data_IF_799307636730
#
_entry.id   IF_799307636730
#
_cell.length_a   1.000
_cell.length_b   1.000
_cell.length_c   1.000
_cell.angle_alpha   90.00
_cell.angle_beta   90.00
_cell.angle_gamma   90.00
#
_symmetry.space_group_name_H-M   'P 1'
#
loop_
_entity.id
_entity.type
_entity.pdbx_description
1 polymer ?
#
# COMPACT_ATOMS: atom_id res chain seq x y z
N UNK A 1 7.45 -17.25 -10.40
CA UNK A 1 7.18 -18.98 -9.68
C UNK A 1 6.05 -18.42 -8.61
N UNK A 2 5.43 -17.74 -7.56
CA UNK A 2 4.98 -18.00 -6.52
C UNK A 2 3.64 -17.82 -6.45
N UNK A 3 3.47 -17.02 -8.07
CA UNK A 3 2.05 -16.26 -7.65
C UNK A 3 1.13 -17.56 -8.29
N UNK A 4 1.09 -18.83 -8.53
CA UNK A 4 0.34 -19.77 -8.39
C UNK A 4 0.27 -20.59 -7.23
N UNK A 5 0.14 -20.07 -5.83
CA UNK A 5 0.03 -20.29 -4.66
C UNK A 5 -1.27 -19.58 -4.60
N UNK A 6 -2.14 -21.08 -4.93
CA UNK A 6 -3.18 -20.98 -4.14
C UNK A 6 -3.99 -21.37 -3.20
N UNK A 7 -5.22 -20.84 -2.98
CA UNK A 7 -5.44 -21.60 -1.49
C UNK A 7 -5.51 -22.70 -1.28
N UNK A 8 -5.07 -23.99 -1.89
CA UNK A 8 -4.54 -25.54 -1.55
C UNK A 8 -3.28 -25.42 -1.31
N UNK A 9 -2.51 -24.74 -1.63
CA UNK A 9 -1.42 -25.01 -1.31
C UNK A 9 -0.56 -23.84 -0.15
N UNK A 10 -1.92 -22.96 0.39
CA UNK A 10 -1.82 -22.16 1.80
C UNK A 10 -1.61 -22.62 2.67
N UNK A 11 -3.02 -23.73 2.61
CA UNK A 11 -3.32 -24.85 3.67
C UNK A 11 -2.66 -25.99 3.81
N UNK A 12 -1.47 -26.12 2.68
CA UNK A 12 -0.67 -27.08 2.46
C UNK A 12 0.73 -27.11 3.48
N UNK A 13 0.78 -25.64 3.65
CA UNK A 13 1.82 -25.10 3.95
C UNK A 13 1.54 -24.50 5.85
N UNK A 14 0.46 -24.51 5.90
CA UNK A 14 -0.57 -24.71 7.57
C UNK A 14 -0.13 -25.94 8.06
N UNK A 15 -0.76 -26.42 7.53
CA UNK A 15 -0.82 -28.43 7.80
C UNK A 15 0.48 -28.84 7.86
N UNK A 16 1.68 -28.60 7.17
CA UNK A 16 2.80 -28.72 7.21
C UNK A 16 3.78 -27.91 7.98
N UNK A 17 3.44 -27.21 8.34
CA UNK A 17 4.19 -26.29 9.63
C UNK A 17 3.57 -26.30 11.35
N UNK A 18 2.43 -26.76 11.39
CA UNK A 18 1.74 -27.91 12.27
C UNK A 18 2.09 -28.68 12.40
N UNK A 19 2.23 -29.87 11.50
CA UNK A 19 3.36 -31.14 11.56
C UNK A 19 4.56 -31.17 12.39
N UNK A 20 5.39 -30.20 11.61
CA UNK A 20 6.99 -29.86 11.67
C UNK A 20 6.97 -29.57 13.16
N UNK A 21 6.65 -28.64 13.55
CA UNK A 21 6.45 -27.81 14.45
C UNK A 21 5.94 -27.56 15.28
N UNK A 22 4.47 -28.80 15.47
CA UNK A 22 3.29 -28.89 16.71
C UNK A 22 3.01 -27.43 16.74
N UNK A 23 1.29 -28.11 16.52
CA UNK A 23 0.37 -26.69 16.99
C UNK A 23 0.78 -26.14 18.52
N UNK A 24 1.04 -26.96 19.76
CA UNK A 24 1.54 -25.80 20.36
C UNK A 24 2.80 -24.63 20.52
N UNK A 25 3.69 -25.11 19.46
CA UNK A 25 4.63 -23.83 19.33
C UNK A 25 5.01 -22.79 18.31
N UNK A 26 4.06 -22.83 17.44
CA UNK A 26 3.57 -22.18 16.56
C UNK A 26 3.16 -20.89 16.84
N UNK A 27 2.33 -21.09 17.75
CA UNK A 27 1.65 -19.62 18.34
C UNK A 27 2.89 -18.90 19.09
N UNK A 28 3.57 -19.30 19.75
CA UNK A 28 4.96 -19.02 20.42
C UNK A 28 6.10 -18.52 19.32
N UNK A 29 6.35 -19.24 18.60
CA UNK A 29 6.67 -19.15 17.64
C UNK A 29 7.13 -17.48 16.49
N UNK A 30 6.05 -17.62 16.11
CA UNK A 30 5.27 -16.33 15.55
C UNK A 30 5.80 -15.19 16.72
N UNK A 31 5.02 -15.50 17.51
CA UNK A 31 5.18 -14.02 19.01
C UNK A 31 7.01 -14.25 18.94
N UNK A 32 7.75 -14.60 19.18
CA UNK A 32 8.95 -14.76 19.38
C UNK A 32 9.56 -13.72 17.81
N UNK A 33 9.28 -14.31 17.09
CA UNK A 33 9.64 -13.56 15.69
C UNK A 33 9.03 -12.83 15.23
N UNK A 34 7.97 -12.37 15.42
CA UNK A 34 7.67 -11.01 15.58
C UNK A 34 7.62 -10.00 16.39
N UNK A 35 8.50 -10.67 17.88
CA UNK A 35 8.96 -9.73 18.88
C UNK A 35 10.31 -9.13 18.08
N UNK A 36 11.06 -9.97 18.26
CA UNK A 36 12.86 -9.84 16.97
C UNK A 36 12.74 -9.30 15.89
N UNK A 37 11.22 -9.42 15.34
CA UNK A 37 11.44 -8.42 14.45
C UNK A 37 11.39 -6.75 14.73
N UNK A 38 10.13 -6.70 15.26
CA UNK A 38 10.23 -5.48 16.09
C UNK A 38 11.21 -4.85 16.33
N UNK A 39 12.08 -5.23 17.70
CA UNK A 39 13.07 -5.05 18.13
C UNK A 39 14.39 -4.83 17.34
N UNK A 40 14.85 -5.90 15.89
CA UNK A 40 15.58 -5.08 15.26
C UNK A 40 14.74 -3.90 14.41
N UNK A 41 13.71 -3.85 13.90
CA UNK A 41 13.43 -2.79 13.36
C UNK A 41 13.62 -0.97 14.16
N UNK A 42 13.26 -1.21 16.02
CA UNK A 42 13.37 -0.77 16.50
C UNK A 42 14.81 -0.22 16.82
N UNK A 43 15.84 -1.36 16.80
CA UNK A 43 17.37 -0.85 16.47
C UNK A 43 17.78 -0.28 15.52
N UNK A 44 17.40 -0.81 14.37
CA UNK A 44 17.99 -0.05 13.28
C UNK A 44 17.51 1.30 13.26
N UNK A 45 16.03 1.37 13.70
CA UNK A 45 15.52 2.99 13.85
C UNK A 45 16.24 3.85 14.42
N UNK A 46 16.55 3.18 15.68
CA UNK A 46 17.55 4.18 16.50
C UNK A 46 18.44 4.46 16.41
N UNK A 47 19.64 3.04 15.69
CA UNK A 47 20.78 3.64 15.39
C UNK A 47 20.78 4.60 14.04
N UNK A 48 20.09 4.62 13.29
CA UNK A 48 19.75 5.07 11.89
C UNK A 48 19.44 7.06 12.26
N UNK A 49 18.69 7.06 13.50
CA UNK A 49 18.49 8.25 13.80
C UNK A 49 20.02 8.89 14.47
N UNK A 50 20.25 8.02 15.18
CA UNK A 50 21.95 8.24 16.03
C UNK A 50 22.69 8.51 14.81
N UNK A 51 22.91 8.19 13.99
CA UNK A 51 23.95 8.19 12.66
C UNK A 51 23.67 9.00 11.95
N UNK A 52 22.02 9.99 11.38
CA UNK A 52 21.63 10.75 11.11
C UNK A 52 21.99 12.04 12.03
N UNK A 53 21.98 12.20 13.34
CA UNK A 53 22.06 12.87 14.15
C UNK A 53 23.58 13.72 14.43
N UNK A 54 24.32 12.46 14.24
CA UNK A 54 26.46 12.52 14.42
C UNK A 54 26.84 12.65 13.39
N UNK A 55 26.37 12.37 12.26
CA UNK A 55 27.02 12.08 11.06
C UNK A 55 26.86 13.55 10.03
N UNK A 56 25.70 14.41 10.45
CA UNK A 56 24.53 15.46 9.71
C UNK A 56 24.90 15.28 8.29
N UNK A 57 25.15 15.97 7.49
CA UNK A 57 25.49 16.18 5.82
C UNK A 57 25.70 14.64 5.19
N UNK A 58 26.27 13.96 5.49
CA UNK A 58 27.17 12.86 5.13
C UNK A 58 26.18 11.59 5.39
N UNK A 59 25.22 11.69 6.13
CA UNK A 59 23.83 10.79 5.49
C UNK A 59 23.72 10.88 4.51
N UNK A 60 23.10 12.15 3.67
CA UNK A 60 22.32 12.60 2.84
C UNK A 60 22.75 11.76 1.17
N UNK A 61 24.63 11.68 1.46
CA UNK A 61 25.54 10.74 0.01
C UNK A 61 24.92 9.72 0.35
N UNK A 62 24.59 8.76 1.50
CA UNK A 62 24.44 7.75 1.96
C UNK A 62 22.90 7.10 1.10
N UNK A 63 22.04 8.39 1.40
CA UNK A 63 20.32 8.65 0.67
C UNK A 63 19.89 8.40 -0.64
N UNK A 64 20.80 9.00 -1.42
CA UNK A 64 21.07 8.72 -2.66
C UNK A 64 21.44 7.29 -2.73
N UNK A 65 22.19 6.67 -2.65
CA UNK A 65 22.77 5.09 -3.49
C UNK A 65 21.45 4.14 -2.39
N UNK A 66 21.19 4.28 -1.23
CA UNK A 66 19.93 4.16 -0.19
C UNK A 66 18.55 3.95 -1.37
N UNK A 67 18.51 5.24 -2.07
CA UNK A 67 17.52 5.52 -3.20
C UNK A 67 17.23 4.67 -4.13
N UNK A 68 18.34 4.64 -5.07
CA UNK A 68 18.84 3.94 -6.14
C UNK A 68 18.82 2.90 -5.96
N UNK A 69 19.05 1.77 -4.82
CA UNK A 69 18.54 0.39 -4.25
C UNK A 69 17.04 0.24 -4.12
N UNK A 70 16.64 1.12 -3.50
CA UNK A 70 15.03 0.97 -3.21
C UNK A 70 13.90 1.52 -4.85
N UNK A 71 14.34 2.13 -5.65
CA UNK A 71 13.95 2.37 -6.85
C UNK A 71 14.18 1.15 -7.58
N UNK A 72 15.38 0.57 -7.45
CA UNK A 72 15.94 -0.67 -8.27
C UNK A 72 15.23 -1.88 -7.77
N UNK A 73 14.70 -1.83 -6.22
CA UNK A 73 13.87 -2.63 -5.88
C UNK A 73 12.29 -2.86 -6.68
N UNK A 74 11.68 -1.30 -6.96
CA UNK A 74 10.23 -1.29 -7.50
C UNK A 74 10.63 -1.73 -8.18
N UNK A 75 11.61 -1.54 -9.37
CA UNK A 75 11.88 -2.06 -10.88
C UNK A 75 12.21 -2.86 -10.75
N UNK A 76 11.17 -3.63 -10.52
CA UNK A 76 11.53 -5.66 -10.38
C UNK A 76 12.61 -5.82 -12.00
N UNK A 77 13.81 -6.59 -11.84
CA UNK A 77 14.85 -6.51 -12.75
C UNK A 77 13.77 -7.02 -13.68
N UNK A 78 12.55 -7.97 -13.89
CA UNK A 78 11.88 -8.48 -15.05
C UNK A 78 11.61 -7.29 -15.57
N UNK A 79 10.65 -6.27 -15.06
CA UNK A 79 9.78 -4.57 -15.39
C UNK A 79 10.77 -3.69 -16.33
N UNK A 80 12.24 -3.68 -15.63
CA UNK A 80 13.31 -2.62 -16.38
C UNK A 80 13.70 -3.61 -17.38
N UNK A 81 13.97 -4.77 -17.61
CA UNK A 81 14.25 -5.61 -18.80
C UNK A 81 12.84 -5.69 -19.82
N UNK A 82 11.73 -5.85 -19.22
CA UNK A 82 10.63 -6.47 -20.30
C UNK A 82 10.74 -4.55 -20.77
N UNK A 83 10.68 -3.33 -20.21
CA UNK A 83 10.81 -2.14 -20.64
C UNK A 83 11.54 -1.47 -21.77
N UNK A 84 12.76 -2.22 -20.97
CA UNK A 84 14.30 -1.82 -22.53
C UNK A 84 13.99 -2.94 -23.28
N UNK A 85 13.65 -4.08 -23.34
CA UNK A 85 14.10 -4.70 -24.43
C UNK A 85 12.76 -5.33 -25.16
N UNK A 86 11.69 -4.70 -24.59
CA UNK A 86 10.07 -5.38 -25.10
C UNK A 86 8.85 -4.52 -25.13
N UNK A 87 9.41 -3.33 -24.93
CA UNK A 87 8.67 -2.06 -24.85
C UNK A 87 7.41 -2.08 -24.10
N UNK A 88 7.63 -2.77 -22.53
CA UNK A 88 6.41 -3.46 -21.87
C UNK A 88 5.15 -4.29 -22.38
N UNK A 89 5.44 -5.02 -23.48
CA UNK A 89 5.02 -6.13 -24.16
C UNK A 89 5.14 -7.43 -23.31
N UNK A 90 4.70 -7.54 -21.87
CA UNK A 90 4.30 -8.67 -21.27
C UNK A 90 4.21 -10.15 -21.60
N UNK A 91 3.88 -9.90 -22.78
CA UNK A 91 2.94 -10.69 -23.20
C UNK A 91 3.78 -12.27 -24.10
N UNK A 92 5.08 -11.89 -24.37
CA UNK A 92 5.71 -12.92 -24.46
C UNK A 92 6.40 -13.92 -23.38
N UNK A 93 6.43 -13.03 -22.17
CA UNK A 93 7.03 -13.82 -21.23
C UNK A 93 5.73 -14.55 -20.07
N UNK A 94 4.57 -14.15 -20.02
CA UNK A 94 3.42 -14.53 -19.81
C UNK A 94 2.71 -15.49 -20.38
N UNK A 95 2.58 -15.77 -21.74
CA UNK A 95 2.23 -16.81 -22.72
C UNK A 95 1.15 -16.36 -23.48
N UNK A 96 0.71 -15.35 -23.47
CA UNK A 96 -1.09 -14.78 -23.55
C UNK A 96 -1.34 -14.33 -24.76
N UNK A 97 -0.73 -15.28 -26.09
CA UNK A 97 -0.13 -14.81 -27.29
C UNK A 97 -1.98 -14.63 -28.10
N UNK A 98 -2.98 -15.57 -27.34
CA UNK A 98 -4.43 -15.98 -28.07
C UNK A 98 -5.87 -14.86 -27.41
N UNK A 99 -5.10 -13.52 -26.32
CA UNK A 99 -6.04 -12.89 -26.76
C UNK A 99 -6.39 -11.82 -27.51
N UNK A 100 -7.63 -11.69 -28.37
CA UNK A 100 -7.96 -10.54 -29.02
C UNK A 100 -7.74 -9.33 -28.24
N UNK A 101 -7.00 -8.56 -28.75
CA UNK A 101 -7.19 -6.83 -28.26
C UNK A 101 -8.36 -6.38 -28.76
N UNK A 102 -9.18 -5.79 -28.01
CA UNK A 102 -10.13 -5.29 -27.73
C UNK A 102 -9.89 -3.62 -27.55
N UNK A 103 -9.75 -2.67 -28.91
CA UNK A 103 -9.49 -1.26 -28.40
C UNK A 103 -10.26 -1.31 -27.27
N UNK A 104 -10.22 -0.84 -26.16
CA UNK A 104 -10.98 -0.04 -25.43
C UNK A 104 -10.53 1.69 -25.49
N UNK A 105 -11.18 2.65 -26.33
CA UNK A 105 -10.71 3.72 -26.60
C UNK A 105 -11.69 4.36 -25.10
N UNK A 106 -10.68 5.61 -24.93
CA UNK A 106 -11.33 6.09 -23.38
C UNK A 106 -12.05 6.75 -23.01
N UNK A 107 -12.85 6.66 -22.33
CA UNK A 107 -14.48 7.13 -22.11
C UNK A 107 -13.82 8.44 -21.27
N UNK A 108 -13.97 9.59 -21.65
CA UNK A 108 -14.10 10.97 -21.41
C UNK A 108 -15.42 11.16 -20.01
N UNK A 109 -15.06 11.24 -19.16
CA UNK A 109 -16.07 11.72 -17.91
C UNK A 109 -16.69 12.88 -18.32
N UNK A 110 -18.11 12.88 -18.00
CA UNK A 110 -18.89 14.01 -18.55
C UNK A 110 -18.40 15.48 -17.88
N UNK A 111 -18.17 16.54 -18.47
CA UNK A 111 -17.98 17.37 -17.65
C UNK A 111 -19.26 18.47 -17.51
N UNK A 112 -19.44 19.72 -17.41
CA UNK A 112 -20.51 20.32 -16.68
C UNK A 112 -22.02 20.56 -17.68
N UNK A 113 -23.23 20.61 -16.67
CA UNK A 113 -24.09 21.47 -17.61
C UNK A 113 -24.37 22.25 -16.07
N UNK A 114 -24.88 23.55 -17.12
CA UNK A 114 -25.15 24.66 -16.74
C UNK A 114 -26.76 25.10 -16.13
N UNK A 115 -26.60 25.47 -15.15
CA UNK A 115 -28.27 26.23 -14.38
C UNK A 115 -28.67 27.27 -15.33
N UNK A 116 -29.90 27.65 -15.07
CA UNK A 116 -30.80 28.37 -14.96
C UNK A 116 -31.99 28.66 -14.07
N UNK A 117 -32.88 29.72 -13.85
CA UNK A 117 -32.83 30.14 -12.47
C UNK A 117 -34.30 30.46 -11.61
N UNK A 118 -34.41 30.70 -10.76
CA UNK A 118 -35.43 31.65 -9.44
C UNK A 118 -36.72 31.03 -9.40
N UNK A 119 -37.58 30.96 -8.66
CA UNK A 119 -38.34 31.75 -7.67
C UNK A 119 -38.84 30.99 -6.37
N UNK A 120 -38.86 31.81 -5.14
CA UNK A 120 -39.34 31.38 -3.91
C UNK A 120 -39.50 32.60 -3.10
N UNK A 121 -40.67 33.11 -3.28
CA UNK A 121 -41.10 34.47 -2.53
C UNK A 121 -42.53 34.66 -2.07
N UNK A 122 -42.40 34.35 -0.69
CA UNK A 122 -43.68 35.27 0.38
C UNK A 122 -43.13 34.58 1.04
N UNK A 123 -43.02 35.49 2.60
CA UNK A 123 -42.67 35.85 4.32
C UNK A 123 -43.73 35.56 4.82
N UNK A 124 -43.95 35.50 6.42
CA UNK A 124 -43.05 35.72 7.43
C UNK A 124 -43.87 35.44 8.67
N UNK A 125 -43.90 35.59 10.42
CA UNK A 125 -42.18 35.30 10.73
C UNK A 125 -43.15 34.11 12.21
N UNK A 126 -42.04 33.95 13.21
CA UNK A 126 -42.16 33.46 14.61
C UNK A 126 -43.05 32.74 15.37
N UNK A 127 -42.62 32.41 16.54
CA UNK A 127 -41.50 32.34 17.43
C UNK A 127 -40.64 31.26 18.43
N UNK A 128 -39.22 31.37 18.47
CA UNK A 128 -38.43 30.92 19.95
C UNK A 128 -38.79 29.88 20.91
N UNK A 129 -37.89 28.94 20.69
CA UNK A 129 -37.81 27.70 22.27
C UNK A 129 -36.77 27.84 22.51
N UNK A 130 -36.36 27.56 23.53
CA UNK A 130 -35.55 27.73 24.36
C UNK A 130 -33.93 26.24 24.30
N UNK A 131 -32.87 26.85 24.17
CA UNK A 131 -31.84 25.71 23.80
C UNK A 131 -31.29 25.78 25.64
N UNK A 132 -30.87 24.31 25.52
CA UNK A 132 -30.41 23.31 26.89
C UNK A 132 -29.06 23.64 27.07
N UNK A 133 -28.82 23.96 28.55
CA UNK A 133 -26.66 23.80 28.13
C UNK A 133 -25.61 23.16 28.49
N UNK A 134 -24.80 23.42 28.24
CA UNK A 134 -23.59 22.23 28.82
C UNK A 134 -22.97 22.62 29.66
N UNK A 135 -22.60 21.13 30.18
CA UNK A 135 -22.34 21.71 31.74
C UNK A 135 -20.76 21.17 32.11
N UNK A 136 -20.15 20.10 31.55
CA UNK A 136 -19.18 19.34 31.65
C UNK A 136 -17.36 19.80 31.33
N UNK A 137 -17.48 20.83 30.68
CA UNK A 137 -16.72 21.42 29.79
C UNK A 137 -15.40 22.37 31.26
N UNK A 138 -14.97 21.43 31.56
CA UNK A 138 -13.84 22.07 32.79
C UNK A 138 -12.84 21.17 33.18
#
# INVERSE_FOLDING_TARGET
>A
MFANVGWGEMLLLVVAGLVILGPERLPGAIRWTANALRQARDYITGATSQLRQDLGPEFEDLREPLSELQKLRGMTPRAALTKHLLDGDDSIFTGRFDTPQTPQKPQSGPGPTPAPPVTSASAPPAPSGPVPFDTDAT
#
